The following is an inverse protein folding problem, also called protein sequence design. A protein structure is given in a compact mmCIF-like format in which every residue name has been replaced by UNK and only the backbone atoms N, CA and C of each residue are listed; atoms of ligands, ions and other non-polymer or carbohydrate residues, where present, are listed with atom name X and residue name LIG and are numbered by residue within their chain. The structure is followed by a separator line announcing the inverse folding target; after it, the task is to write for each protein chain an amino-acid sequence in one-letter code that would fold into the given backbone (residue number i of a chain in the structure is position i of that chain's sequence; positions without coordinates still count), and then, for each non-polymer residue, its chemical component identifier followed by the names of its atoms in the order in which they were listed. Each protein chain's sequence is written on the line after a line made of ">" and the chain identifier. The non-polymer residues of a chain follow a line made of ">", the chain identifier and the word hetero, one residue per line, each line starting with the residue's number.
data_IF_958178059972
#
_entry.id   IF_958178059972
#
_cell.length_a   1.000
_cell.length_b   1.000
_cell.length_c   1.000
_cell.angle_alpha   90.00
_cell.angle_beta   90.00
_cell.angle_gamma   90.00
#
_symmetry.space_group_name_H-M   'P 1'
#
loop_
_entity.id
_entity.type
_entity.pdbx_description
1 polymer ?
#
# COMPACT_ATOMS: atom_id res chain seq x y z
N UNK A 1 44.28 -40.93 18.68
CA UNK A 1 42.58 -40.37 18.89
C UNK A 1 42.60 -40.25 20.26
N UNK A 2 42.05 -39.15 19.86
CA UNK A 2 42.05 -38.22 21.53
C UNK A 2 41.61 -36.95 21.31
N UNK A 3 40.37 -36.63 21.37
CA UNK A 3 39.71 -35.34 20.87
C UNK A 3 40.48 -33.61 21.30
N UNK A 4 40.73 -32.88 20.56
CA UNK A 4 40.29 -31.89 21.14
C UNK A 4 39.31 -30.99 21.54
N UNK A 5 38.78 -30.34 22.37
CA UNK A 5 37.97 -29.65 23.14
C UNK A 5 38.33 -28.50 23.09
N UNK A 6 37.92 -27.40 22.11
CA UNK A 6 38.36 -26.01 21.82
C UNK A 6 36.63 -25.15 23.25
N UNK A 7 36.83 -24.22 24.07
CA UNK A 7 36.14 -23.83 24.70
C UNK A 7 35.35 -22.67 23.63
N UNK A 8 34.20 -23.05 23.44
CA UNK A 8 33.29 -22.36 22.59
C UNK A 8 32.64 -21.21 23.87
N UNK A 9 33.16 -20.21 24.40
CA UNK A 9 32.56 -19.24 25.16
C UNK A 9 32.96 -17.77 25.33
N UNK A 10 32.23 -16.78 23.84
CA UNK A 10 32.13 -15.61 24.38
C UNK A 10 31.05 -14.93 23.09
N UNK A 11 29.87 -15.23 23.49
CA UNK A 11 28.49 -14.66 22.33
C UNK A 11 27.33 -14.51 22.62
N UNK A 12 27.69 -14.34 23.95
CA UNK A 12 26.58 -13.71 24.68
C UNK A 12 25.90 -12.61 25.68
N UNK A 13 26.99 -11.55 25.22
CA UNK A 13 27.16 -10.38 26.27
C UNK A 13 26.46 -9.23 25.09
N UNK A 14 26.48 -9.65 24.05
CA UNK A 14 26.13 -8.72 22.60
C UNK A 14 24.84 -7.99 22.43
N UNK A 15 23.84 -8.28 23.07
CA UNK A 15 22.28 -8.01 23.02
C UNK A 15 21.62 -6.90 23.70
N UNK A 16 22.52 -6.19 24.43
CA UNK A 16 21.98 -5.56 25.63
C UNK A 16 22.46 -3.78 25.19
N UNK A 17 22.62 -3.76 24.50
CA UNK A 17 22.71 -1.97 23.98
C UNK A 17 21.97 -1.32 23.27
N UNK A 18 21.11 -2.13 22.05
CA UNK A 18 20.81 -1.69 20.85
C UNK A 18 19.63 -0.67 21.05
N UNK A 19 19.04 -0.61 22.35
CA UNK A 19 17.54 0.41 22.04
C UNK A 19 17.89 2.06 22.39
N UNK A 20 18.78 2.20 22.48
CA UNK A 20 18.99 3.69 22.97
C UNK A 20 20.28 5.00 21.93
N UNK A 21 20.82 3.91 21.03
CA UNK A 21 22.02 5.03 20.43
C UNK A 21 20.95 4.86 19.30
N UNK A 22 19.98 4.73 19.03
CA UNK A 22 19.00 4.35 17.69
C UNK A 22 18.51 5.30 16.90
N UNK A 23 19.26 6.59 16.14
CA UNK A 23 18.25 6.66 15.09
C UNK A 23 19.17 7.58 13.97
N UNK A 24 20.18 6.91 13.78
CA UNK A 24 21.39 7.57 12.94
C UNK A 24 21.16 6.80 11.98
N UNK A 25 20.07 7.04 10.75
CA UNK A 25 20.05 6.43 9.52
C UNK A 25 20.40 7.72 8.35
N UNK A 26 20.81 7.20 7.37
CA UNK A 26 21.38 7.85 6.29
C UNK A 26 21.12 6.80 5.07
N UNK A 27 20.73 7.17 4.03
CA UNK A 27 20.34 6.96 2.55
C UNK A 27 21.89 7.08 1.92
N UNK A 28 22.29 5.34 1.30
CA UNK A 28 23.13 5.59 0.28
C UNK A 28 22.81 5.51 -1.08
N UNK A 29 23.17 6.03 -1.91
CA UNK A 29 22.90 6.21 -3.08
C UNK A 29 24.35 6.11 -4.44
N UNK A 30 24.08 5.72 -5.54
CA UNK A 30 25.46 5.51 -6.40
C UNK A 30 24.28 6.62 -7.60
N UNK A 31 25.45 7.26 -7.70
CA UNK A 31 25.66 7.96 -9.33
C UNK A 31 25.69 6.99 -10.45
N UNK A 32 25.96 6.13 -10.75
CA UNK A 32 26.28 5.21 -11.83
C UNK A 32 25.09 4.54 -12.30
N UNK A 33 24.64 3.93 -11.43
CA UNK A 33 23.52 2.77 -11.64
C UNK A 33 21.86 3.21 -11.02
N UNK A 34 21.87 4.40 -10.14
CA UNK A 34 21.08 4.85 -9.26
C UNK A 34 20.26 3.63 -8.24
N UNK A 35 21.14 2.66 -7.73
CA UNK A 35 21.22 2.45 -6.46
C UNK A 35 20.79 2.98 -5.20
N UNK A 36 19.58 2.83 -4.60
CA UNK A 36 19.59 3.26 -3.19
C UNK A 36 19.03 2.65 -2.20
N UNK A 37 19.79 2.80 -1.07
CA UNK A 37 19.20 2.07 -0.02
C UNK A 37 19.12 3.05 1.38
N UNK A 38 18.49 2.71 2.58
CA UNK A 38 18.34 3.15 3.85
C UNK A 38 19.42 2.42 4.43
N UNK A 39 20.90 3.14 5.03
CA UNK A 39 21.58 2.29 5.89
C UNK A 39 21.18 2.78 7.38
N UNK A 40 21.26 1.80 8.67
CA UNK A 40 21.40 2.20 9.66
C UNK A 40 22.61 2.27 10.47
N UNK A 41 22.59 2.93 11.36
CA UNK A 41 24.36 2.72 12.18
C UNK A 41 25.18 1.58 12.54
N UNK A 42 24.36 0.08 12.48
CA UNK A 42 25.03 -1.56 12.03
C UNK A 42 25.98 -1.14 11.08
N UNK A 43 24.54 -0.71 10.05
CA UNK A 43 25.49 -1.18 8.59
C UNK A 43 26.34 0.02 7.72
N UNK A 44 26.03 1.12 8.50
CA UNK A 44 27.13 2.50 8.36
C UNK A 44 28.20 1.99 9.07
N UNK A 45 28.52 1.00 10.49
CA UNK A 45 29.61 0.87 10.87
C UNK A 45 30.40 -0.10 10.08
N UNK A 46 30.12 -0.86 9.48
CA UNK A 46 30.46 -2.21 8.44
C UNK A 46 30.80 -1.95 7.50
N UNK A 47 30.15 -0.95 6.54
CA UNK A 47 31.02 -0.31 5.50
C UNK A 47 32.05 0.22 5.82
N UNK A 48 32.24 1.59 6.68
CA UNK A 48 33.30 2.20 7.31
C UNK A 48 34.64 1.53 7.85
N UNK A 49 33.94 -0.08 8.28
CA UNK A 49 35.25 -1.07 8.39
C UNK A 49 35.60 -1.56 7.51
N UNK A 50 34.67 -1.42 6.35
CA UNK A 50 35.52 -2.27 4.98
C UNK A 50 36.46 -1.29 3.94
N UNK A 51 35.94 0.20 4.62
CA UNK A 51 36.70 1.21 3.42
C UNK A 51 38.22 1.43 4.80
N UNK A 52 38.03 0.76 5.99
CA UNK A 52 39.44 0.97 7.02
C UNK A 52 39.64 1.70 7.75
N UNK A 53 38.27 2.59 7.64
CA UNK A 53 38.28 4.17 8.57
C UNK A 53 38.01 3.61 10.01
N UNK A 54 37.71 2.98 10.45
CA UNK A 54 36.95 2.35 11.86
C UNK A 54 37.75 1.37 12.46
N UNK A 55 39.34 1.32 12.48
CA UNK A 55 39.96 0.05 12.94
C UNK A 55 40.38 -0.32 14.13
N UNK A 56 39.58 0.26 14.97
CA UNK A 56 40.44 0.37 16.67
C UNK A 56 38.63 0.45 17.57
N UNK A 57 37.76 1.01 16.85
CA UNK A 57 36.54 1.06 18.05
C UNK A 57 35.81 -0.11 17.88
N UNK A 58 35.62 -1.02 18.63
CA UNK A 58 34.65 -2.03 18.52
C UNK A 58 32.96 -1.63 18.61
N UNK A 59 32.64 -0.16 18.99
CA UNK A 59 31.29 -0.01 19.06
C UNK A 59 31.62 1.91 19.27
N UNK A 60 31.84 2.36 17.83
CA UNK A 60 31.53 3.99 17.73
C UNK A 60 30.13 4.64 18.12
N UNK A 61 30.13 5.73 18.99
CA UNK A 61 28.86 6.35 18.90
C UNK A 61 28.49 7.11 17.79
N UNK A 62 27.32 6.80 17.32
CA UNK A 62 27.04 7.35 16.59
C UNK A 62 27.01 8.91 15.72
N UNK A 63 27.37 9.57 16.85
CA UNK A 63 28.33 11.12 16.53
C UNK A 63 29.43 10.81 15.86
N UNK A 64 30.19 9.86 15.95
CA UNK A 64 31.67 9.73 15.20
C UNK A 64 31.35 8.96 13.97
N UNK A 65 30.26 8.41 13.76
CA UNK A 65 29.85 7.52 12.73
C UNK A 65 29.35 8.80 11.76
N UNK A 66 28.14 9.63 12.11
CA UNK A 66 27.85 10.07 11.29
C UNK A 66 29.20 11.79 10.74
N UNK A 67 30.10 12.03 11.90
CA UNK A 67 30.69 12.94 11.18
C UNK A 67 32.11 12.09 10.21
N UNK A 68 32.41 10.83 9.88
CA UNK A 68 33.54 10.10 9.77
C UNK A 68 32.41 10.05 8.37
N UNK A 69 31.60 9.87 7.78
CA UNK A 69 30.62 9.28 6.84
C UNK A 69 30.82 10.04 5.65
N UNK A 70 31.27 11.41 5.78
CA UNK A 70 31.29 12.64 4.38
C UNK A 70 32.18 11.83 3.99
N UNK A 71 33.50 11.98 4.58
CA UNK A 71 34.93 11.65 3.92
C UNK A 71 35.00 10.33 3.21
N UNK A 72 34.09 9.40 3.93
CA UNK A 72 34.32 7.88 3.48
C UNK A 72 32.97 7.57 2.81
N UNK A 73 32.14 8.26 2.26
CA UNK A 73 31.53 7.34 1.15
C UNK A 73 31.75 7.32 0.13
N UNK A 74 32.58 8.73 -0.18
CA UNK A 74 33.25 8.57 -2.06
C UNK A 74 34.18 7.55 -2.14
N UNK A 75 34.83 6.81 -0.96
CA UNK A 75 35.49 5.55 -1.14
C UNK A 75 34.99 4.35 -1.16
N UNK A 76 33.26 4.93 -0.95
CA UNK A 76 32.93 3.46 -0.60
C UNK A 76 32.12 2.28 -2.27
N UNK A 77 32.69 1.57 -2.58
CA UNK A 77 32.11 0.88 -3.90
C UNK A 77 30.18 0.55 -3.25
N UNK A 78 29.97 0.70 -4.67
CA UNK A 78 28.55 0.06 -4.96
C UNK A 78 28.19 -1.19 -5.28
N UNK A 79 27.30 -1.44 -4.13
CA UNK A 79 27.28 -3.24 -4.05
C UNK A 79 26.57 -4.36 -5.32
N UNK A 80 25.98 -3.08 -6.41
CA UNK A 80 25.52 -3.58 -7.67
C UNK A 80 26.20 -3.18 -8.78
N UNK A 81 26.58 -1.77 -9.27
CA UNK A 81 27.73 -1.38 -10.28
C UNK A 81 29.21 -1.57 -9.98
N UNK A 82 29.50 -1.91 -8.77
CA UNK A 82 31.34 -1.60 -8.21
C UNK A 82 31.94 -0.46 -8.47
N UNK A 83 30.89 0.50 -8.83
CA UNK A 83 31.58 1.81 -9.11
C UNK A 83 31.87 2.78 -7.87
N UNK A 84 32.83 2.94 -7.75
CA UNK A 84 33.50 3.96 -6.27
C UNK A 84 32.82 5.01 -6.44
N UNK A 85 32.62 5.39 -5.41
CA UNK A 85 31.76 7.03 -5.06
C UNK A 85 30.13 6.72 -4.66
N UNK A 86 30.00 6.35 -3.30
CA UNK A 86 28.93 6.66 -3.09
C UNK A 86 28.53 8.04 -2.39
N UNK A 87 26.82 8.30 -2.47
CA UNK A 87 26.41 9.99 -1.85
C UNK A 87 25.63 9.40 -0.34
N UNK A 88 25.97 9.83 0.41
CA UNK A 88 25.16 9.90 1.61
C UNK A 88 24.63 10.64 1.96
N UNK A 89 22.69 10.81 2.09
CA UNK A 89 21.89 11.75 2.38
C UNK A 89 21.25 11.28 3.61
N UNK A 90 20.87 12.60 4.54
CA UNK A 90 20.07 12.38 5.75
C UNK A 90 18.44 11.91 5.49
N UNK A 91 18.16 10.99 5.85
CA UNK A 91 16.49 10.29 5.65
C UNK A 91 16.31 11.22 6.69
N UNK A 92 15.63 12.24 6.26
CA UNK A 92 14.04 12.81 7.06
C UNK A 92 12.95 12.15 7.47
N UNK A 93 12.64 12.04 8.43
CA UNK A 93 11.22 10.94 8.43
C UNK A 93 10.77 11.57 7.66
N UNK A 94 10.04 10.37 6.95
CA UNK A 94 8.59 10.91 6.05
C UNK A 94 7.55 11.29 7.13
N UNK A 95 7.49 12.81 7.54
CA UNK A 95 6.21 13.36 7.85
C UNK A 95 5.38 13.02 7.55
N UNK A 96 4.98 12.48 6.21
CA UNK A 96 3.74 11.78 5.83
C UNK A 96 3.69 10.44 6.58
N UNK A 97 4.76 9.82 7.65
CA UNK A 97 4.43 8.67 8.25
C UNK A 97 3.57 9.36 10.10
N UNK A 98 2.83 10.11 9.94
CA UNK A 98 1.73 10.43 10.37
C UNK A 98 0.24 10.17 10.20
N UNK A 99 0.44 9.81 8.82
CA UNK A 99 -0.92 8.99 8.28
C UNK A 99 -1.05 7.72 8.02
N UNK A 100 -0.30 7.61 9.49
CA UNK A 100 -1.03 6.00 9.94
C UNK A 100 -2.56 6.24 10.92
N UNK A 101 -3.06 7.42 10.40
CA UNK A 101 -4.65 6.96 11.00
C UNK A 101 -4.69 5.74 9.66
N UNK A 102 -4.96 4.21 9.95
CA UNK A 102 -5.23 3.20 9.36
C UNK A 102 -6.37 3.90 8.18
N UNK A 103 -5.66 4.16 6.79
CA UNK A 103 -6.57 4.85 5.45
C UNK A 103 -7.74 3.97 5.54
N UNK A 104 -9.09 3.83 5.75
CA UNK A 104 -10.12 3.11 5.25
C UNK A 104 -10.14 3.62 4.15
N UNK A 105 -9.98 2.52 3.66
CA UNK A 105 -10.32 2.23 2.24
C UNK A 105 -11.68 1.93 1.52
N UNK A 106 -12.45 2.22 0.58
CA UNK A 106 -13.32 1.98 -0.26
C UNK A 106 -13.97 0.36 -0.40
N UNK A 107 -14.62 -0.36 -0.28
CA UNK A 107 -14.48 -1.55 -0.71
C UNK A 107 -14.43 -2.11 -2.27
N UNK A 108 -15.07 -1.02 -2.84
CA UNK A 108 -15.39 -0.95 -4.09
C UNK A 108 -14.11 -0.35 -4.83
N UNK A 109 -13.97 0.73 -4.94
CA UNK A 109 -12.79 1.56 -5.63
C UNK A 109 -11.39 1.57 -4.97
N UNK A 110 -11.00 0.96 -3.85
CA UNK A 110 -9.98 1.20 -3.19
C UNK A 110 -9.41 2.52 -2.74
N UNK A 111 -9.98 3.90 -3.12
CA UNK A 111 -9.49 4.63 -2.73
C UNK A 111 -9.46 5.10 -1.14
N UNK A 112 -9.06 5.84 -0.23
CA UNK A 112 -9.16 6.48 1.48
C UNK A 112 -10.37 7.21 0.50
N UNK A 113 -11.17 6.89 2.14
CA UNK A 113 -12.27 7.25 2.50
C UNK A 113 -12.01 8.47 3.44
N UNK A 114 -12.48 9.78 2.54
CA UNK A 114 -12.26 10.86 3.56
C UNK A 114 -12.64 11.32 4.77
N UNK A 115 -11.75 11.27 5.93
CA UNK A 115 -11.86 11.61 6.99
C UNK A 115 -13.28 12.16 7.71
N UNK A 116 -13.25 13.56 7.11
CA UNK A 116 -15.14 14.14 7.18
C UNK A 116 -15.93 13.28 6.98
N UNK A 117 -16.00 12.23 6.50
CA UNK A 117 -17.50 11.07 6.51
C UNK A 117 -16.92 9.82 7.48
N UNK A 118 -15.87 9.76 7.62
CA UNK A 118 -15.29 8.79 9.13
C UNK A 118 -15.89 9.82 10.13
N UNK A 119 -15.22 10.86 10.65
CA UNK A 119 -15.72 11.20 11.46
C UNK A 119 -17.90 11.42 11.34
N UNK A 120 -17.97 11.88 10.26
CA UNK A 120 -19.70 12.05 10.18
C UNK A 120 -20.39 10.25 10.39
N UNK A 121 -19.72 9.90 10.20
CA UNK A 121 -20.35 7.77 9.66
C UNK A 121 -19.26 7.14 10.13
N UNK A 122 -18.71 7.12 11.44
CA UNK A 122 -17.79 5.85 12.19
C UNK A 122 -18.35 4.61 11.55
N UNK A 123 -18.19 3.72 10.61
CA UNK A 123 -17.97 2.67 9.90
C UNK A 123 -18.29 2.74 8.56
N UNK A 124 -18.41 3.67 7.74
CA UNK A 124 -18.11 4.05 6.85
C UNK A 124 -17.48 2.77 5.69
N UNK A 125 -18.15 2.40 4.84
CA UNK A 125 -17.55 1.03 4.37
C UNK A 125 -17.32 1.69 3.13
N UNK A 126 -17.79 2.53 2.27
CA UNK A 126 -17.71 2.99 0.79
C UNK A 126 -17.50 4.22 1.31
N UNK A 127 -16.89 5.24 -0.19
CA UNK A 127 -16.72 6.46 -0.41
C UNK A 127 -17.89 7.05 -0.89
N UNK A 128 -18.20 8.73 -1.11
CA UNK A 128 -19.24 8.97 -1.29
C UNK A 128 -19.85 8.63 -2.47
N UNK A 129 -18.25 8.54 -3.75
CA UNK A 129 -19.29 8.15 -5.25
C UNK A 129 -19.71 6.58 -5.23
N UNK A 130 -18.80 5.98 -4.89
CA UNK A 130 -19.20 4.77 -4.68
C UNK A 130 -20.44 4.19 -4.39
N UNK A 131 -21.10 4.84 -2.86
CA UNK A 131 -21.99 4.64 -2.74
C UNK A 131 -23.36 5.23 -3.11
N UNK A 132 -23.21 6.85 -3.73
CA UNK A 132 -23.70 7.39 -4.67
C UNK A 132 -24.88 6.30 -6.03
N UNK A 133 -23.28 5.72 -6.87
CA UNK A 133 -23.66 4.52 -7.36
C UNK A 133 -24.32 3.69 -6.94
N UNK A 134 -24.18 3.31 -5.61
CA UNK A 134 -25.22 2.23 -5.64
C UNK A 134 -26.72 2.83 -5.20
N UNK A 135 -26.82 3.76 -4.66
CA UNK A 135 -28.00 4.23 -3.92
C UNK A 135 -28.89 4.88 -5.05
N UNK A 136 -28.26 5.24 -6.54
CA UNK A 136 -28.50 5.74 -7.88
C UNK A 136 -29.73 4.76 -8.13
N UNK A 137 -31.13 4.96 -8.29
CA UNK A 137 -32.15 4.03 -8.66
C UNK A 137 -31.73 3.63 -10.24
N UNK A 138 -31.18 2.29 -10.17
CA UNK A 138 -30.85 1.71 -11.74
C UNK A 138 -32.03 1.31 -12.23
N UNK A 139 -31.57 1.58 -13.44
CA UNK A 139 -33.03 0.92 -14.64
C UNK A 139 -33.30 -0.06 -14.04
N UNK A 140 -33.52 -0.72 -12.75
CA UNK A 140 -34.17 -1.98 -12.45
C UNK A 140 -35.18 -2.16 -12.15
N UNK A 141 -36.10 -0.68 -11.95
CA UNK A 141 -37.65 -0.13 -12.27
C UNK A 141 -37.75 -0.32 -13.98
N UNK A 142 -37.33 -0.73 -14.76
CA UNK A 142 -37.67 -1.23 -16.15
C UNK A 142 -38.41 -2.12 -15.48
N UNK A 143 -39.41 -2.01 -15.41
CA UNK A 143 -41.08 -2.39 -16.26
C UNK A 143 -40.63 -4.15 -15.75
N UNK A 144 -40.48 -4.76 -14.88
CA UNK A 144 -40.58 -6.78 -14.82
C UNK A 144 -41.74 -6.88 -16.13
N UNK A 145 -40.89 -7.38 -16.70
CA UNK A 145 -42.10 -7.61 -18.42
C UNK A 145 -43.58 -8.83 -18.09
N UNK A 146 -44.57 -8.65 -17.78
CA UNK A 146 -45.91 -8.65 -17.96
C UNK A 146 -46.06 -10.50 -19.02
N UNK A 147 -45.52 -11.46 -18.38
CA UNK A 147 -45.82 -12.50 -19.06
C UNK A 147 -47.18 -13.21 -18.98
N UNK A 148 -47.76 -13.67 -20.49
CA UNK A 148 -49.26 -14.62 -20.44
C UNK A 148 -48.99 -15.94 -19.46
N UNK A 149 -50.28 -16.08 -18.84
CA UNK A 149 -50.34 -16.91 -17.76
C UNK A 149 -50.47 -18.14 -18.85
N UNK A 150 -51.17 -17.94 -19.50
CA UNK A 150 -51.69 -19.53 -20.63
C UNK A 150 -50.25 -20.17 -21.29
N UNK A 151 -49.61 -19.52 -21.27
CA UNK A 151 -48.19 -19.66 -22.81
C UNK A 151 -47.18 -19.37 -22.45
N UNK A 152 -46.81 -17.91 -21.05
CA UNK A 152 -45.34 -17.82 -21.24
C UNK A 152 -44.96 -16.55 -22.28
N UNK A 153 -45.81 -16.21 -23.17
CA UNK A 153 -45.19 -15.18 -24.37
C UNK A 153 -45.33 -14.01 -23.69
N UNK A 154 -44.61 -13.05 -24.20
CA UNK A 154 -44.85 -11.49 -23.49
C UNK A 154 -45.76 -10.55 -23.79
N UNK A 155 -46.52 -10.19 -23.24
CA UNK A 155 -47.88 -9.22 -22.96
C UNK A 155 -47.38 -7.79 -23.39
N UNK A 156 -48.02 -7.25 -24.53
CA UNK A 156 -48.06 -6.16 -24.76
C UNK A 156 -49.32 -5.00 -24.64
N UNK A 157 -49.11 -3.85 -24.12
CA UNK A 157 -50.07 -3.11 -24.31
C UNK A 157 -50.58 -2.59 -25.29
N UNK A 158 -51.93 -2.83 -26.11
CA UNK A 158 -52.34 -2.31 -27.55
C UNK A 158 -53.70 -1.52 -26.66
N UNK A 159 -54.04 -0.20 -27.93
CA UNK A 159 -54.89 -0.02 -27.60
C UNK A 159 -56.11 -0.38 -28.88
N UNK A 160 -57.37 -0.87 -28.16
CA UNK A 160 -58.19 -1.33 -28.74
C UNK A 160 -58.80 -0.44 -29.96
N UNK A 161 -59.13 -1.00 -30.97
CA UNK A 161 -59.62 0.04 -32.05
C UNK A 161 -61.36 -0.10 -32.46
N UNK A 162 -62.04 -0.35 -30.92
CA UNK A 162 -63.26 -0.14 -31.12
C UNK A 162 -63.53 1.40 -31.35
N UNK A 163 -65.02 1.87 -31.37
CA UNK A 163 -65.39 3.09 -31.90
C UNK A 163 -65.72 3.71 -30.35
N UNK A 164 -64.92 3.97 -29.90
CA UNK A 164 -65.52 4.61 -28.77
C UNK A 164 -63.68 5.20 -27.53
N UNK A 165 -63.84 4.90 -26.32
CA UNK A 165 -63.21 5.77 -25.71
C UNK A 165 -62.00 4.75 -25.56
N UNK A 166 -60.86 5.39 -26.00
CA UNK A 166 -59.46 4.69 -25.82
C UNK A 166 -59.25 3.84 -24.64
N UNK A 167 -59.31 2.74 -24.52
CA UNK A 167 -58.92 1.64 -24.00
C UNK A 167 -57.74 0.67 -24.05
N UNK A 168 -56.57 0.54 -23.25
CA UNK A 168 -55.68 -0.03 -23.36
C UNK A 168 -55.95 -1.41 -22.49
N UNK A 169 -55.74 -2.60 -23.53
CA UNK A 169 -55.79 -4.16 -23.32
C UNK A 169 -54.27 -4.54 -23.45
N UNK A 170 -54.25 -5.76 -22.69
CA UNK A 170 -53.23 -6.37 -22.85
C UNK A 170 -53.27 -7.42 -23.80
N UNK A 171 -51.99 -7.68 -24.66
CA UNK A 171 -52.61 -8.69 -25.79
C UNK A 171 -51.28 -9.28 -25.70
N UNK A 172 -51.50 -11.02 -25.70
CA UNK A 172 -50.28 -11.74 -25.66
C UNK A 172 -49.88 -12.03 -27.13
N UNK A 173 -48.57 -11.57 -27.36
CA UNK A 173 -47.69 -11.84 -28.64
C UNK A 173 -47.64 -12.98 -29.33
N UNK A 174 -48.06 -14.00 -28.58
CA UNK A 174 -48.16 -15.97 -29.34
C UNK A 174 -49.90 -15.53 -29.73
N UNK A 175 -50.97 -14.85 -29.49
CA UNK A 175 -52.32 -14.80 -30.08
C UNK A 175 -53.13 -15.49 -28.79
N UNK A 176 -52.69 -15.35 -28.02
CA UNK A 176 -53.14 -15.99 -26.93
C UNK A 176 -54.48 -14.93 -26.76
N UNK A 177 -55.46 -15.86 -26.04
CA UNK A 177 -56.67 -14.48 -25.39
C UNK A 177 -56.66 -14.74 -24.15
N UNK A 178 -55.92 -13.40 -23.45
CA UNK A 178 -56.12 -13.60 -21.82
C UNK A 178 -57.05 -12.61 -21.63
#
# INVERSE_FOLDING_TARGET
>A
MGALLAPAAASFFARRSAILDGMLSRELSCKACGWRTVCGLPDLISRLRLVGVLRRAAEPAAGLVAELLPDAVGRMTCPRCKEIGLTAAEVEPDDDADDWLAAVLCERCRKPIPPERLEALPGAKRCVACQGESEAPGDDDALEPDFCPKCGALVELRVSRGGGLTRYRQFCTAGCRI
#
